data_IF_127778376633
#
_entry.id   IF_127778376633
#
_cell.length_a   1.000
_cell.length_b   1.000
_cell.length_c   1.000
_cell.angle_alpha   90.00
_cell.angle_beta   90.00
_cell.angle_gamma   90.00
#
_symmetry.space_group_name_H-M   'P 1'
#
loop_
_entity.id
_entity.type
_entity.pdbx_description
1 polymer ?
#
# COMPACT_ATOMS: atom_id res chain seq x y z
N UNK A 1 -41.14 13.95 -18.34
CA UNK A 1 -39.57 13.16 -18.20
C UNK A 1 -39.95 12.87 -17.11
N UNK A 2 -38.92 11.51 -17.20
CA UNK A 2 -38.88 10.62 -16.21
C UNK A 2 -37.63 10.80 -15.71
N UNK A 3 -36.82 11.15 -14.60
CA UNK A 3 -35.75 10.99 -13.97
C UNK A 3 -34.91 10.27 -14.62
N UNK A 4 -33.66 10.76 -15.04
CA UNK A 4 -32.35 9.60 -15.21
C UNK A 4 -32.16 9.25 -13.96
N UNK A 5 -31.56 7.58 -13.71
CA UNK A 5 -30.96 6.83 -12.20
C UNK A 5 -29.85 7.45 -12.07
N UNK A 6 -29.67 8.54 -11.32
CA UNK A 6 -28.17 9.06 -10.58
C UNK A 6 -27.75 7.74 -10.28
N UNK A 7 -26.89 6.76 -11.39
CA UNK A 7 -25.40 5.81 -10.67
C UNK A 7 -25.07 6.61 -9.90
N UNK A 8 -24.84 6.78 -8.41
CA UNK A 8 -23.55 7.13 -7.63
C UNK A 8 -23.08 5.88 -7.73
N UNK A 9 -21.83 5.60 -8.45
CA UNK A 9 -21.01 4.45 -7.80
C UNK A 9 -20.50 4.94 -6.08
N UNK A 10 -20.67 3.57 -5.36
CA UNK A 10 -19.75 3.77 -4.37
C UNK A 10 -18.66 3.94 -4.39
N UNK A 11 -18.21 5.67 -4.25
CA UNK A 11 -16.74 5.98 -4.14
C UNK A 11 -16.53 5.21 -3.03
N UNK A 12 -15.18 4.29 -3.48
CA UNK A 12 -14.49 3.55 -2.33
C UNK A 12 -13.77 4.29 -1.38
N UNK A 13 -14.07 4.46 -0.69
CA UNK A 13 -14.20 5.63 0.32
C UNK A 13 -12.68 4.93 0.60
N UNK A 14 -11.30 5.89 -0.41
CA UNK A 14 -10.15 5.66 0.20
C UNK A 14 -10.04 5.64 1.65
N UNK A 15 -9.41 4.72 2.45
CA UNK A 15 -8.87 4.47 3.55
C UNK A 15 -7.62 5.23 4.07
N UNK A 16 -6.72 5.22 3.08
CA UNK A 16 -5.16 5.71 3.32
C UNK A 16 -4.86 6.67 2.26
N UNK A 17 -4.55 7.70 2.19
CA UNK A 17 -3.44 8.63 0.81
C UNK A 17 -2.67 8.25 0.73
N UNK A 18 -1.52 6.96 1.35
CA UNK A 18 -0.68 6.31 0.62
C UNK A 18 -0.54 4.86 0.96
N UNK A 19 -0.02 4.13 0.05
CA UNK A 19 0.45 2.61 0.19
C UNK A 19 1.87 2.80 -0.04
N UNK A 20 2.48 2.33 1.38
CA UNK A 20 4.11 2.10 0.95
C UNK A 20 4.81 0.10 0.83
N UNK A 21 5.01 -0.22 -0.61
CA UNK A 21 5.53 -0.85 -0.63
C UNK A 21 7.12 -0.88 -0.51
N UNK A 22 7.66 -1.96 0.39
CA UNK A 22 9.16 -2.01 1.01
C UNK A 22 9.67 -3.01 0.87
N UNK A 23 10.71 -2.86 0.88
CA UNK A 23 11.76 -4.87 1.55
C UNK A 23 11.82 -3.97 3.00
N UNK A 24 11.17 -4.89 3.81
CA UNK A 24 11.25 -4.80 5.02
C UNK A 24 13.18 -4.70 6.06
N UNK A 25 13.18 -5.74 5.46
CA UNK A 25 14.85 -5.67 5.46
C UNK A 25 16.08 -5.15 4.96
N UNK A 26 15.06 -4.25 3.77
CA UNK A 26 16.70 -3.26 3.53
C UNK A 26 16.12 -2.09 4.06
N UNK A 27 14.85 -1.35 4.24
CA UNK A 27 14.74 0.09 4.29
C UNK A 27 13.48 0.45 5.68
N UNK A 28 13.45 -0.82 6.32
CA UNK A 28 12.32 -0.86 7.51
C UNK A 28 12.48 0.52 8.41
N UNK A 29 14.05 0.80 8.97
CA UNK A 29 14.77 1.25 10.04
C UNK A 29 15.41 2.69 9.93
N UNK A 30 15.39 2.96 8.11
CA UNK A 30 16.11 4.43 7.75
C UNK A 30 15.40 4.87 6.45
N UNK A 31 15.27 4.69 5.37
CA UNK A 31 14.85 5.71 4.73
C UNK A 31 13.26 5.50 4.55
N UNK A 32 12.78 4.47 4.31
CA UNK A 32 11.10 3.89 4.56
C UNK A 32 10.99 4.59 6.31
N UNK A 33 11.18 4.24 7.13
CA UNK A 33 11.06 4.53 8.23
C UNK A 33 10.72 6.44 8.30
N UNK A 34 11.87 6.76 8.35
CA UNK A 34 12.05 8.47 7.77
C UNK A 34 10.84 9.14 7.29
N UNK A 35 10.36 8.50 5.68
CA UNK A 35 9.47 8.96 4.77
C UNK A 35 8.60 8.33 5.98
N UNK A 36 8.36 7.77 6.04
CA UNK A 36 6.76 7.22 7.18
C UNK A 36 6.64 8.82 8.24
N UNK A 37 7.34 8.61 8.79
CA UNK A 37 7.55 9.56 10.14
C UNK A 37 6.73 11.13 9.56
N UNK A 38 7.72 11.26 8.52
CA UNK A 38 7.22 12.77 7.44
C UNK A 38 6.07 12.55 6.87
N UNK A 39 5.93 11.79 6.67
CA UNK A 39 4.40 11.86 5.66
C UNK A 39 3.37 11.72 7.10
N UNK A 40 3.33 10.83 8.27
CA UNK A 40 2.14 10.97 8.91
C UNK A 40 2.61 12.37 9.54
N UNK A 41 3.77 12.93 10.23
CA UNK A 41 3.93 14.56 10.77
C UNK A 41 3.06 15.64 9.76
N UNK A 42 3.14 15.51 8.66
CA UNK A 42 2.33 15.81 7.37
C UNK A 42 0.77 15.53 7.58
N UNK A 43 0.05 14.79 8.25
CA UNK A 43 -1.27 14.79 8.38
C UNK A 43 -1.70 13.53 7.14
N UNK A 44 -0.99 12.80 6.29
CA UNK A 44 -0.78 12.44 5.26
C UNK A 44 -1.44 10.57 6.15
N UNK A 45 -1.98 9.89 6.16
CA UNK A 45 -2.43 8.89 6.27
C UNK A 45 -2.21 7.66 5.40
N UNK A 46 -0.93 6.71 6.05
CA UNK A 46 -0.24 6.24 4.93
C UNK A 46 -0.31 5.06 5.72
N UNK A 47 -0.69 3.20 4.71
CA UNK A 47 -0.44 2.25 5.15
C UNK A 47 1.08 1.68 4.54
N UNK A 48 1.66 1.27 5.63
CA UNK A 48 3.03 0.91 5.29
C UNK A 48 3.19 -0.43 5.47
N UNK A 49 3.25 -1.64 4.40
CA UNK A 49 3.24 -2.74 4.06
C UNK A 49 4.80 -3.22 4.92
N UNK A 50 4.59 -4.17 5.80
CA UNK A 50 6.02 -4.60 6.11
C UNK A 50 6.19 -6.03 5.93
N UNK A 51 6.74 -6.47 4.39
CA UNK A 51 7.23 -7.82 4.24
C UNK A 51 7.88 -8.72 5.13
N UNK A 52 8.20 -8.08 6.26
CA UNK A 52 8.72 -9.35 7.54
C UNK A 52 7.78 -9.88 8.56
N UNK A 53 6.42 -9.28 8.90
CA UNK A 53 5.37 -9.89 9.13
C UNK A 53 5.19 -11.45 8.52
N UNK A 54 5.23 -11.49 7.67
CA UNK A 54 4.76 -12.96 6.63
C UNK A 54 5.76 -13.67 6.80
N UNK A 55 5.50 -14.62 7.69
CA UNK A 55 5.67 -16.38 7.84
C UNK A 55 4.66 -17.05 8.48
N UNK A 56 3.13 -16.31 8.46
CA UNK A 56 1.95 -17.09 9.17
C UNK A 56 0.80 -17.01 8.58
N UNK A 57 0.26 -15.87 8.56
CA UNK A 57 -1.22 -16.19 8.26
C UNK A 57 -1.68 -15.19 7.35
N UNK A 58 -2.61 -15.34 6.63
CA UNK A 58 -3.67 -14.76 5.61
C UNK A 58 -3.36 -12.92 5.35
N UNK A 59 -2.15 -12.46 5.27
CA UNK A 59 -2.17 -10.91 4.47
C UNK A 59 -2.54 -10.66 3.66
N UNK A 60 -3.05 -11.80 2.99
CA UNK A 60 -3.03 -11.30 1.65
C UNK A 60 -4.25 -10.25 0.84
N UNK A 61 -5.37 -10.83 1.37
CA UNK A 61 -6.63 -10.26 1.11
C UNK A 61 -6.67 -9.01 2.00
N UNK A 62 -5.97 -7.91 3.15
CA UNK A 62 -5.93 -7.21 3.92
C UNK A 62 -4.90 -6.51 2.92
N UNK A 63 -3.75 -6.93 2.25
CA UNK A 63 -2.98 -5.99 1.71
C UNK A 63 -3.21 -5.61 0.19
N UNK A 64 -4.30 -6.34 -0.43
CA UNK A 64 -5.12 -6.35 -1.25
C UNK A 64 -6.08 -4.94 -1.64
N UNK A 65 -6.74 -5.12 -0.67
CA UNK A 65 -7.98 -4.33 0.29
C UNK A 65 -7.23 -2.70 0.28
N UNK A 66 -6.10 -3.25 1.21
CA UNK A 66 -5.09 -1.62 1.41
C UNK A 66 -4.32 -1.09 0.18
N UNK A 67 -3.93 -1.11 -1.29
CA UNK A 67 -3.72 -1.15 -2.40
C UNK A 67 -4.74 -0.30 -2.89
N UNK A 68 -6.54 -1.40 -3.17
CA UNK A 68 -7.39 -0.51 -3.30
C UNK A 68 -8.12 0.59 -2.73
N UNK A 69 -8.03 0.35 -1.60
CA UNK A 69 -7.89 1.32 -0.50
C UNK A 69 -7.48 2.86 -0.04
N UNK A 70 -6.20 2.68 -1.15
CA UNK A 70 -5.12 3.67 -1.01
C UNK A 70 -5.43 4.85 -2.40
N UNK A 71 -5.11 6.25 -2.09
CA UNK A 71 -4.81 6.92 -2.84
C UNK A 71 -4.00 6.92 -3.83
N UNK A 72 -2.86 6.73 -3.65
CA UNK A 72 -1.50 6.24 -4.30
C UNK A 72 -0.56 5.32 -4.27
N UNK A 73 0.19 4.40 -5.04
CA UNK A 73 1.70 3.90 -4.34
C UNK A 73 2.89 4.29 -4.09
N UNK A 74 3.54 4.31 -3.23
CA UNK A 74 5.06 4.57 -3.86
C UNK A 74 6.15 3.62 -3.20
N UNK A 75 6.48 2.42 -4.22
CA UNK A 75 7.48 2.08 -4.43
C UNK A 75 9.04 2.04 -4.31
N UNK A 76 9.33 1.22 -2.98
CA UNK A 76 10.39 1.65 -2.27
C UNK A 76 11.86 0.52 -3.12
N UNK A 77 12.34 0.33 -4.05
CA UNK A 77 12.98 -0.39 -4.73
C UNK A 77 14.43 -0.60 -4.07
N UNK A 78 15.04 -1.48 -3.13
CA UNK A 78 16.36 -1.44 -2.89
C UNK A 78 16.79 -2.80 -2.90
N UNK A 79 17.98 -3.53 -2.38
CA UNK A 79 19.30 -3.94 -3.36
C UNK A 79 18.49 -5.29 -3.40
N UNK A 80 17.81 -5.91 -2.33
CA UNK A 80 17.08 -7.39 -2.23
C UNK A 80 15.64 -7.18 -2.46
N UNK A 81 15.07 -6.36 -2.70
CA UNK A 81 13.69 -5.92 -2.94
C UNK A 81 13.13 -6.88 -3.67
N UNK A 82 13.95 -7.71 -4.87
CA UNK A 82 13.02 -8.60 -5.74
C UNK A 82 13.20 -10.11 -5.43
N UNK A 83 14.05 -10.06 -4.69
CA UNK A 83 14.67 -11.36 -3.75
C UNK A 83 13.30 -11.68 -3.00
N UNK A 84 12.36 -11.05 -2.68
CA UNK A 84 11.16 -11.51 -2.05
C UNK A 84 10.03 -11.68 -3.04
N UNK A 85 9.31 -12.51 -2.98
CA UNK A 85 8.20 -13.43 -3.87
C UNK A 85 7.50 -12.32 -3.66
N UNK A 86 7.10 -11.93 -2.27
CA UNK A 86 5.59 -11.00 -1.71
C UNK A 86 5.82 -9.97 -2.24
N UNK A 87 7.20 -9.42 -1.92
CA UNK A 87 7.43 -7.99 -2.82
C UNK A 87 6.99 -8.03 -4.42
N UNK A 88 7.33 -8.46 -4.97
CA UNK A 88 7.10 -9.23 -6.43
C UNK A 88 5.75 -9.04 -6.85
N UNK A 89 4.68 -9.85 -5.63
CA UNK A 89 3.37 -10.11 -5.91
C UNK A 89 2.78 -8.78 -5.44
N UNK A 90 2.93 -7.91 -4.48
CA UNK A 90 2.64 -6.78 -4.29
C UNK A 90 2.92 -5.83 -5.64
N UNK A 91 4.23 -5.94 -6.35
CA UNK A 91 4.38 -5.28 -7.72
C UNK A 91 3.45 -5.31 -8.25
N UNK A 92 3.08 -6.85 -8.73
CA UNK A 92 1.99 -6.97 -9.95
C UNK A 92 0.74 -6.53 -9.76
N UNK A 93 0.00 -6.37 -7.90
CA UNK A 93 -1.34 -5.83 -7.96
C UNK A 93 -1.81 -4.46 -8.01
N UNK A 94 -0.38 -3.63 -7.79
CA UNK A 94 0.08 -2.23 -7.53
C UNK A 94 -0.13 -1.67 -9.23
N UNK A 95 0.45 -2.64 -10.11
CA UNK A 95 0.26 -2.22 -11.60
C UNK A 95 -0.58 -2.69 -12.32
N UNK A 96 -1.44 -3.75 -11.95
CA UNK A 96 -2.29 -4.09 -12.77
C UNK A 96 -3.74 -3.64 -12.62
#
# INVERSE_FOLDING_TARGET
MLPLPSTSSPISRKKYDVFLSFRGEDTRNNFTGHLYDALKSSGIVTFRDDPKLDAGEEIAPELSKAIQQSWCSVIIFSKTYAFSGWCLEELAEIVQ
#
